data_IF_490583085816
#
_entry.id   IF_490583085816
#
_cell.length_a   1.000
_cell.length_b   1.000
_cell.length_c   1.000
_cell.angle_alpha   90.00
_cell.angle_beta   90.00
_cell.angle_gamma   90.00
#
_symmetry.space_group_name_H-M   'P 1'
#
loop_
_entity.id
_entity.type
_entity.pdbx_description
1 polymer ?
#
# COMPACT_ATOMS: atom_id res chain seq x y z
N UNK A 1 -13.64 2.68 -2.68
CA UNK A 1 -12.99 3.55 -3.49
C UNK A 1 -12.10 2.24 -4.20
N UNK A 2 -12.24 2.05 -5.85
CA UNK A 2 -11.52 0.86 -6.55
C UNK A 2 -11.98 0.70 -7.94
N UNK A 3 -11.33 0.11 -8.61
CA UNK A 3 -11.29 -0.12 -10.50
C UNK A 3 -12.08 -0.90 -10.53
N UNK A 4 -12.92 -1.81 -9.55
CA UNK A 4 -13.83 -2.80 -9.95
C UNK A 4 -14.92 -3.12 -9.13
N UNK A 5 -16.24 -3.62 -8.77
CA UNK A 5 -16.96 -4.13 -7.29
C UNK A 5 -16.06 -5.59 -6.90
N UNK A 6 -15.28 -6.06 -7.84
CA UNK A 6 -14.60 -6.94 -7.22
C UNK A 6 -13.14 -6.96 -6.78
N UNK A 7 -12.68 -5.98 -6.70
CA UNK A 7 -11.64 -4.88 -6.14
C UNK A 7 -12.05 -4.56 -5.22
N UNK A 8 -12.94 -3.82 -4.64
CA UNK A 8 -13.73 -3.14 -3.25
C UNK A 8 -13.58 -4.07 -2.24
N UNK A 9 -14.34 -5.37 -2.79
CA UNK A 9 -14.62 -6.38 -2.05
C UNK A 9 -13.10 -7.05 -1.33
N UNK A 10 -12.41 -7.24 -2.20
CA UNK A 10 -11.09 -7.36 -2.25
C UNK A 10 -10.23 -7.11 -0.82
N UNK A 11 -10.47 -5.40 -1.50
CA UNK A 11 -9.51 -4.54 -0.81
C UNK A 11 -10.47 -4.29 0.51
N UNK A 12 -11.76 -4.11 0.62
CA UNK A 12 -12.15 -4.37 1.92
C UNK A 12 -11.82 -5.38 2.40
N UNK A 13 -11.66 -6.43 2.58
CA UNK A 13 -11.33 -7.85 3.23
C UNK A 13 -10.14 -7.53 3.97
N UNK A 14 -8.72 -6.95 2.49
CA UNK A 14 -7.45 -6.43 3.43
C UNK A 14 -7.54 -5.03 4.28
N UNK A 15 -7.72 -4.35 4.06
CA UNK A 15 -8.40 -3.21 5.20
C UNK A 15 -8.82 -3.66 6.49
N UNK A 16 -10.09 -4.54 6.63
CA UNK A 16 -10.52 -5.27 7.71
C UNK A 16 -9.12 -6.02 8.12
N UNK A 17 -8.62 -6.49 8.01
CA UNK A 17 -7.71 -7.48 8.53
C UNK A 17 -6.67 -6.60 9.15
N UNK A 18 -5.81 -5.83 8.32
CA UNK A 18 -5.02 -4.79 8.71
C UNK A 18 -5.41 -3.95 9.83
N UNK A 19 -6.59 -3.23 10.32
CA UNK A 19 -7.40 -2.76 10.66
C UNK A 19 -7.66 -3.44 12.28
N UNK A 20 -7.51 -4.80 12.33
CA UNK A 20 -8.26 -5.83 13.13
C UNK A 20 -6.99 -6.02 14.49
N UNK A 21 -6.89 -5.03 15.32
CA UNK A 21 -6.21 -4.74 16.52
C UNK A 21 -5.39 -6.51 16.91
N UNK A 22 -6.60 -7.59 16.70
CA UNK A 22 -6.94 -8.60 17.41
C UNK A 22 -6.41 -9.80 16.57
N UNK A 23 -5.52 -9.36 15.32
CA UNK A 23 -6.02 -10.37 14.18
C UNK A 23 -4.22 -9.77 14.09
N UNK A 24 -3.33 -10.63 14.04
CA UNK A 24 -1.47 -10.64 13.97
C UNK A 24 -1.04 -11.37 12.98
N UNK A 25 -0.84 -11.59 11.60
CA UNK A 25 -0.28 -12.37 10.74
C UNK A 25 0.85 -11.88 9.95
N UNK A 26 1.57 -12.28 9.11
CA UNK A 26 2.49 -12.50 8.58
C UNK A 26 2.33 -11.68 7.15
N UNK A 27 3.14 -10.53 6.57
CA UNK A 27 3.00 -10.35 5.43
C UNK A 27 4.42 -10.12 4.91
N UNK A 28 4.26 -10.67 3.27
CA UNK A 28 5.76 -10.62 2.38
C UNK A 28 5.61 -9.54 1.84
N UNK A 29 6.41 -8.49 1.72
CA UNK A 29 6.61 -7.60 1.47
C UNK A 29 7.39 -8.24 -0.78
N UNK A 30 6.57 -7.47 -1.59
CA UNK A 30 6.75 -7.80 -3.07
C UNK A 30 6.83 -6.73 -3.67
N UNK A 31 7.59 -6.20 -4.43
CA UNK A 31 7.69 -5.68 -5.98
C UNK A 31 7.28 -6.27 -6.73
N UNK A 32 6.12 -6.68 -6.87
CA UNK A 32 5.33 -7.45 -7.57
C UNK A 32 4.04 -7.53 -7.89
N UNK A 33 3.39 -8.75 -8.25
CA UNK A 33 1.60 -8.55 -8.03
C UNK A 33 1.27 -9.32 -6.70
N UNK A 34 0.54 -8.60 -5.89
CA UNK A 34 0.44 -8.40 -4.61
C UNK A 34 -1.33 -9.15 -4.86
N UNK A 35 -1.89 -9.59 -3.19
CA UNK A 35 -3.61 -9.93 -2.90
C UNK A 35 -4.12 -8.83 -3.56
N UNK A 36 -4.21 -7.74 -4.01
CA UNK A 36 -5.00 -6.66 -4.27
C UNK A 36 -4.59 -7.01 -5.74
N UNK A 37 -3.45 -6.66 -6.03
CA UNK A 37 -3.69 -7.00 -7.79
C UNK A 37 -4.60 -8.37 -8.00
N UNK A 38 -4.75 -9.48 -7.16
CA UNK A 38 -5.40 -10.19 -8.09
C UNK A 38 -7.17 -10.46 -8.27
N UNK A 39 -7.51 -9.47 -7.50
CA UNK A 39 -8.52 -8.51 -8.29
C UNK A 39 -8.66 -7.37 -8.79
N UNK A 40 -7.81 -7.30 -9.06
CA UNK A 40 -7.75 -5.88 -10.25
C UNK A 40 -7.80 -6.06 -11.82
N UNK A 41 -8.96 -5.59 -12.19
CA UNK A 41 -9.44 -5.80 -13.47
C UNK A 41 -8.10 -5.24 -14.93
N UNK A 42 -7.22 -4.43 -14.07
CA UNK A 42 -5.84 -3.88 -15.09
C UNK A 42 -4.12 -4.77 -14.93
N UNK A 43 -4.85 -5.86 -14.61
CA UNK A 43 -4.07 -7.13 -13.76
C UNK A 43 -3.98 -8.18 -15.40
N UNK A 44 -2.08 -7.78 -16.15
CA UNK A 44 -2.35 -8.72 -16.89
C UNK A 44 -1.92 -9.97 -16.35
N UNK A 45 -1.05 -10.53 -17.49
CA UNK A 45 -0.46 -12.04 -17.21
C UNK A 45 0.56 -11.83 -16.09
N UNK A 46 1.72 -11.21 -17.05
CA UNK A 46 2.38 -10.72 -16.21
C UNK A 46 3.02 -9.44 -15.56
N UNK A 47 2.26 -8.37 -16.10
CA UNK A 47 2.80 -6.88 -15.64
C UNK A 47 1.18 -5.81 -15.56
N UNK A 48 1.28 -4.98 -15.16
CA UNK A 48 0.08 -3.97 -15.07
C UNK A 48 0.11 -3.53 -16.85
N UNK A 49 -1.58 -3.64 -16.85
CA UNK A 49 -2.40 -3.44 -18.26
C UNK A 49 -2.35 -2.40 -18.09
N UNK A 50 -3.08 -1.38 -17.22
CA UNK A 50 -3.99 0.15 -16.89
C UNK A 50 -3.66 0.82 -17.96
N UNK A 51 -2.43 0.82 -18.58
CA UNK A 51 -1.97 2.01 -19.29
C UNK A 51 -0.63 1.71 -19.76
N UNK A 52 -0.10 2.06 -21.45
CA UNK A 52 1.19 2.26 -21.14
C UNK A 52 2.22 3.05 -20.34
N UNK A 53 3.20 2.13 -19.77
CA UNK A 53 3.93 2.71 -18.63
C UNK A 53 3.31 2.02 -17.54
N UNK A 54 2.55 1.79 -16.98
CA UNK A 54 1.42 1.41 -15.85
C UNK A 54 1.74 0.11 -14.97
N UNK A 55 3.21 -0.50 -15.36
CA UNK A 55 3.66 -1.36 -14.61
C UNK A 55 5.52 -1.14 -14.30
N UNK A 56 6.22 0.01 -15.05
CA UNK A 56 6.86 0.78 -14.66
C UNK A 56 6.94 1.42 -13.31
N UNK A 57 5.88 2.39 -13.79
CA UNK A 57 5.62 3.25 -12.80
C UNK A 57 4.96 2.46 -11.46
N UNK A 58 4.09 1.26 -11.32
CA UNK A 58 4.00 0.77 -9.99
C UNK A 58 5.01 0.15 -9.48
N UNK A 59 5.83 -0.86 -10.29
CA UNK A 59 6.83 -1.32 -9.55
C UNK A 59 7.98 -0.05 -9.10
N UNK A 60 8.01 1.25 -9.26
CA UNK A 60 8.18 2.24 -9.14
C UNK A 60 8.12 2.73 -7.80
N UNK A 61 6.19 2.75 -7.67
CA UNK A 61 6.06 3.17 -6.16
C UNK A 61 6.12 2.26 -5.01
N UNK A 62 6.26 1.16 -5.43
CA UNK A 62 6.60 -0.10 -5.06
C UNK A 62 8.04 -0.11 -4.52
N UNK A 63 8.78 0.15 -5.03
CA UNK A 63 10.67 0.18 -5.00
C UNK A 63 10.71 1.17 -3.78
N UNK A 64 10.10 2.76 -3.96
CA UNK A 64 10.02 3.69 -3.45
C UNK A 64 9.73 3.62 -2.06
N UNK A 65 8.51 2.89 -2.02
CA UNK A 65 7.92 2.39 -0.06
C UNK A 65 8.66 1.78 0.57
N UNK A 66 9.35 0.77 -0.42
CA UNK A 66 10.24 -0.50 0.42
C UNK A 66 11.25 0.26 0.87
N UNK A 67 11.87 1.17 0.02
CA UNK A 67 13.17 1.45 0.30
C UNK A 67 13.11 2.49 1.57
N UNK A 68 11.68 3.57 1.50
CA UNK A 68 11.50 4.17 2.41
C UNK A 68 11.39 3.59 3.75
N UNK A 69 10.82 2.94 4.20
CA UNK A 69 10.42 2.12 4.90
C UNK A 69 11.84 1.27 5.55
N UNK A 70 12.54 1.00 5.01
CA UNK A 70 13.78 -0.05 4.56
C UNK A 70 13.57 -1.41 5.38
N UNK A 71 12.56 -1.72 4.19
CA UNK A 71 11.88 -2.81 3.84
C UNK A 71 12.85 -4.13 3.08
N UNK A 72 12.96 -5.03 2.85
CA UNK A 72 13.59 -5.92 1.51
C UNK A 72 12.20 -6.68 0.89
N UNK A 73 12.83 -6.69 -0.52
CA UNK A 73 11.86 -7.50 -1.12
C UNK A 73 11.85 -8.67 -1.82
N UNK A 74 10.57 -9.50 -1.33
CA UNK A 74 10.43 -10.71 -0.56
C UNK A 74 10.77 -11.41 0.73
N UNK A 75 11.11 -10.63 1.61
CA UNK A 75 10.84 -10.67 2.96
C UNK A 75 9.41 -10.22 3.78
N UNK A 76 9.50 -10.71 5.19
CA UNK A 76 8.65 -11.62 5.56
C UNK A 76 8.18 -10.65 7.01
N UNK A 77 7.69 -9.80 7.21
CA UNK A 77 7.53 -9.35 8.48
C UNK A 77 5.77 -9.45 9.33
N UNK A 78 5.84 -9.07 10.14
CA UNK A 78 4.45 -8.76 11.17
C UNK A 78 4.01 -7.51 11.28
N UNK A 79 2.79 -7.84 10.67
CA UNK A 79 1.55 -6.93 10.45
C UNK A 79 1.77 -5.70 11.69
N UNK A 80 1.90 -5.81 12.66
CA UNK A 80 2.29 -4.86 13.78
C UNK A 80 3.38 -4.07 13.44
N UNK A 81 4.20 -5.18 13.50
CA UNK A 81 5.61 -4.16 12.62
C UNK A 81 5.46 -3.11 11.85
N UNK A 82 4.87 -3.71 10.45
CA UNK A 82 4.71 -2.83 9.35
C UNK A 82 4.05 -1.69 9.67
N UNK A 83 2.63 -1.64 10.65
CA UNK A 83 1.62 -0.74 10.85
C UNK A 83 2.84 0.80 11.94
N UNK A 84 3.70 0.09 12.82
CA UNK A 84 4.53 0.99 13.56
C UNK A 84 5.32 1.70 12.42
N UNK A 85 5.89 0.63 12.10
CA UNK A 85 7.12 1.23 10.88
C UNK A 85 6.38 1.98 9.88
N UNK A 86 5.03 1.90 9.30
CA UNK A 86 4.94 2.93 8.73
C UNK A 86 4.45 4.68 9.46
N UNK A 87 4.02 4.23 10.77
CA UNK A 87 3.40 5.23 11.50
C UNK A 87 5.19 6.40 11.65
N UNK A 88 6.26 5.18 12.49
CA UNK A 88 7.34 6.24 12.44
C UNK A 88 8.15 6.61 10.92
N UNK A 89 7.72 6.44 10.18
CA UNK A 89 8.74 7.02 8.67
C UNK A 89 8.33 7.33 8.07
N UNK A 90 6.56 7.47 7.89
CA UNK A 90 5.84 7.82 6.41
C UNK A 90 5.11 9.57 7.16
N UNK A 91 5.39 10.31 7.02
CA UNK A 91 4.41 11.60 6.97
C UNK A 91 3.94 11.96 5.65
N UNK A 92 2.12 12.33 5.87
CA UNK A 92 1.46 13.23 5.29
C UNK A 92 2.43 13.35 3.87
N UNK A 93 3.07 14.16 3.78
CA UNK A 93 3.81 15.02 2.60
C UNK A 93 4.29 14.01 1.84
N UNK A 94 5.38 13.17 2.60
CA UNK A 94 6.38 12.06 1.72
C UNK A 94 5.20 11.26 0.97
N UNK A 95 3.60 11.08 0.75
CA UNK A 95 2.87 10.57 -0.29
C UNK A 95 2.94 11.18 -1.28
N UNK A 96 3.78 12.60 -1.52
CA UNK A 96 3.98 13.24 -2.68
C UNK A 96 4.80 12.75 -3.32
N UNK A 97 5.71 12.17 -2.99
CA UNK A 97 7.09 11.45 -3.40
C UNK A 97 7.02 9.91 -3.85
N UNK A 98 6.50 9.34 -2.49
CA UNK A 98 6.02 7.64 -2.74
C UNK A 98 4.72 7.09 -3.80
N UNK A 99 4.09 7.91 -3.56
CA UNK A 99 2.97 8.47 -4.70
C UNK A 99 2.54 8.90 -5.81
N UNK A 100 3.71 9.27 -6.15
CA UNK A 100 4.03 10.76 -7.06
C UNK A 100 2.90 9.79 -8.46
N UNK A 101 2.11 10.68 -9.34
CA UNK A 101 1.52 9.67 -10.47
C UNK A 101 0.28 9.17 -9.72
N UNK A 102 -0.04 8.42 -8.93
CA UNK A 102 -0.87 7.78 -8.29
C UNK A 102 -2.34 8.57 -8.33
N UNK A 103 -3.20 8.00 -8.72
CA UNK A 103 -4.55 8.68 -9.38
C UNK A 103 -5.61 8.77 -8.23
N UNK A 104 -4.85 8.05 -6.92
CA UNK A 104 -5.84 8.50 -5.79
C UNK A 104 -5.20 9.27 -4.72
N UNK A 105 -4.10 9.82 -4.94
CA UNK A 105 -3.13 11.21 -4.43
C UNK A 105 -3.82 11.86 -3.97
N UNK A 106 -4.71 12.50 -5.01
CA UNK A 106 -5.23 13.95 -5.08
C UNK A 106 -6.71 13.78 -4.80
N UNK A 107 -7.36 12.62 -4.13
CA UNK A 107 -8.46 12.75 -3.50
C UNK A 107 -7.58 13.28 -2.03
N UNK A 108 -6.64 13.03 -1.67
CA UNK A 108 -6.30 13.14 -0.08
C UNK A 108 -6.41 12.61 1.05
N UNK A 109 -7.24 11.18 0.68
CA UNK A 109 -8.12 10.15 1.35
C UNK A 109 -5.89 9.19 2.16
N UNK A 110 -5.54 9.22 1.58
CA UNK A 110 -4.17 8.79 2.06
C UNK A 110 -3.30 9.54 2.73
N UNK A 111 -3.09 10.93 2.98
CA UNK A 111 -2.55 11.41 3.50
C UNK A 111 -3.46 11.58 4.78
N UNK A 112 -4.43 11.69 5.12
CA UNK A 112 -5.75 11.93 6.37
C UNK A 112 -5.24 10.73 6.73
N UNK A 113 -5.30 9.02 6.07
CA UNK A 113 -5.19 7.88 7.17
C UNK A 113 -3.94 7.99 7.23
N UNK A 114 -2.62 8.30 6.87
CA UNK A 114 -1.33 8.34 7.40
C UNK A 114 -1.51 9.12 8.39
N UNK A 115 -1.86 10.38 8.53
CA UNK A 115 -2.33 11.48 9.70
C UNK A 115 -3.09 10.72 10.95
N UNK A 116 -3.42 10.13 10.61
CA UNK A 116 -4.91 9.37 11.76
C UNK A 116 -3.72 7.76 12.23
N UNK A 117 -3.01 7.22 11.20
CA UNK A 117 -2.16 6.04 11.76
C UNK A 117 -0.85 6.77 12.96
N UNK A 118 -0.36 7.62 12.31
CA UNK A 118 0.35 8.46 13.18
C UNK A 118 0.30 8.81 14.82
N UNK A 119 -1.06 9.19 14.66
CA UNK A 119 -2.13 9.47 16.21
C UNK A 119 -2.19 8.35 16.95
N UNK A 120 -2.88 7.08 16.40
CA UNK A 120 -2.59 5.75 17.11
C UNK A 120 -1.63 5.51 17.56
N UNK A 121 -0.31 5.63 17.43
CA UNK A 121 0.85 5.60 17.84
C UNK A 121 1.69 7.03 18.76
N UNK A 122 0.94 7.83 18.87
CA UNK A 122 1.05 8.76 19.45
C UNK A 122 2.14 9.63 18.71
N UNK A 123 2.40 9.50 17.54
CA UNK A 123 3.05 10.80 16.53
C UNK A 123 2.37 11.99 16.02
N UNK A 124 3.35 12.94 16.31
CA UNK A 124 2.36 14.11 15.62
C UNK A 124 2.95 14.24 14.30
#
# INVERSE_FOLDING_TARGET
>A
MGYSPDFIVKMGGIVADIRNPDKEFSIQTVAAFDDACMACPHRGQTKCEANEGSNEHVLSMDGKVIAHLGLSDGETYQKNQLLKLTAEKVKPDHLDFLCEGCSWLSYGVCKEGIAELRKTFGID
#
